data_IF_345845260609
#
_entry.id   IF_345845260609
#
_cell.length_a   1.000
_cell.length_b   1.000
_cell.length_c   1.000
_cell.angle_alpha   90.00
_cell.angle_beta   90.00
_cell.angle_gamma   90.00
#
_symmetry.space_group_name_H-M   'P 1'
#
loop_
_entity.id
_entity.type
_entity.pdbx_description
1 polymer ?
#
# COMPACT_ATOMS: atom_id res chain seq x y z
N UNK A 1 -26.08 3.19 4.75
CA UNK A 1 -24.42 3.34 4.03
C UNK A 1 -23.82 2.34 4.04
N UNK A 2 -23.01 1.92 3.02
CA UNK A 2 -22.70 -0.08 2.81
C UNK A 2 -21.50 -0.25 2.98
N UNK A 3 -20.34 0.83 4.19
CA UNK A 3 -19.42 0.16 4.66
C UNK A 3 -18.04 -0.04 3.37
N UNK A 4 -18.18 1.22 2.56
CA UNK A 4 -17.50 0.93 1.50
C UNK A 4 -15.94 1.55 1.96
N UNK A 5 -15.26 0.99 1.16
CA UNK A 5 -13.78 1.49 1.65
C UNK A 5 -13.61 2.55 1.00
N UNK A 6 -13.23 3.80 1.16
CA UNK A 6 -12.69 5.02 0.11
C UNK A 6 -11.06 5.25 -0.34
N UNK A 7 -10.12 5.17 -0.80
CA UNK A 7 -8.93 6.15 -0.51
C UNK A 7 -9.15 7.15 -0.91
N UNK A 8 -8.62 8.08 -0.57
CA UNK A 8 -8.79 9.37 -0.61
C UNK A 8 -7.00 10.19 -0.57
N UNK A 9 -7.20 11.42 -0.89
CA UNK A 9 -6.12 12.39 -0.45
C UNK A 9 -4.42 11.61 -1.02
N UNK A 10 -4.80 11.48 -2.31
CA UNK A 10 -3.74 11.34 -3.31
C UNK A 10 -3.46 12.28 -4.21
N UNK A 11 -2.35 13.64 -3.80
CA UNK A 11 -1.76 14.48 -4.62
C UNK A 11 -0.64 14.39 -4.86
N UNK A 12 0.15 12.89 -4.46
CA UNK A 12 1.42 12.39 -4.78
C UNK A 12 1.49 10.95 -6.14
N UNK A 13 -0.12 10.92 -6.31
CA UNK A 13 0.21 9.39 -7.45
C UNK A 13 0.92 9.76 -8.52
N UNK A 14 1.74 8.56 -8.79
CA UNK A 14 2.78 8.63 -9.98
C UNK A 14 2.04 7.12 -10.71
N UNK A 15 1.99 7.63 -12.20
CA UNK A 15 2.31 6.57 -13.08
C UNK A 15 3.59 5.35 -12.70
N UNK A 16 3.27 3.97 -12.99
CA UNK A 16 4.37 3.19 -12.76
C UNK A 16 5.77 3.39 -13.78
N UNK A 17 5.50 4.16 -14.78
CA UNK A 17 7.03 4.42 -15.41
C UNK A 17 7.56 5.64 -14.56
N UNK A 18 7.35 5.89 -13.58
CA UNK A 18 7.73 7.01 -12.62
C UNK A 18 9.28 6.72 -12.43
N UNK A 19 10.05 7.29 -12.09
CA UNK A 19 11.99 6.32 -11.15
C UNK A 19 11.54 6.07 -10.14
N UNK A 20 10.20 7.14 -9.55
CA UNK A 20 10.37 6.47 -7.84
C UNK A 20 9.24 5.62 -7.32
N UNK A 21 8.36 4.95 -8.75
CA UNK A 21 7.00 4.43 -8.63
C UNK A 21 7.13 3.16 -7.22
N UNK A 22 8.68 2.32 -7.68
CA UNK A 22 8.60 1.35 -6.99
C UNK A 22 8.63 1.80 -5.47
N UNK A 23 9.47 3.02 -5.01
CA UNK A 23 9.69 3.49 -3.92
C UNK A 23 8.45 3.94 -3.27
N UNK A 24 7.46 4.42 -3.65
CA UNK A 24 6.61 5.12 -3.64
C UNK A 24 5.63 3.87 -2.95
N UNK A 25 5.07 2.72 -4.01
CA UNK A 25 4.50 1.74 -4.03
C UNK A 25 5.05 0.90 -2.70
N UNK A 26 5.95 0.84 -2.22
CA UNK A 26 7.14 0.45 -1.45
C UNK A 26 6.21 0.95 0.39
N UNK A 27 6.65 2.01 0.42
CA UNK A 27 5.87 3.32 1.42
C UNK A 27 4.84 3.03 1.69
N UNK A 28 4.00 3.15 0.43
CA UNK A 28 2.33 3.09 0.74
C UNK A 28 1.83 1.55 1.26
N UNK A 29 2.20 0.62 0.83
CA UNK A 29 2.15 -0.95 1.15
C UNK A 29 2.50 -1.29 3.04
N UNK A 30 3.63 -0.61 3.23
CA UNK A 30 4.27 -1.16 4.19
C UNK A 30 4.09 -0.02 5.09
N UNK A 31 3.17 1.25 5.28
CA UNK A 31 2.67 2.23 6.38
C UNK A 31 1.06 1.15 6.48
N UNK A 32 0.30 0.82 5.77
CA UNK A 32 -0.85 -0.20 4.91
C UNK A 32 -0.63 -1.51 6.42
N UNK A 33 0.88 -1.75 5.96
CA UNK A 33 0.65 -3.21 6.44
C UNK A 33 1.55 -2.61 8.04
N UNK A 34 2.03 -2.12 8.22
CA UNK A 34 2.15 -1.32 9.97
C UNK A 34 0.86 -0.77 10.86
N UNK A 35 0.03 -0.31 9.52
CA UNK A 35 -1.62 0.31 10.62
C UNK A 35 -2.10 -0.91 10.88
N UNK A 36 -2.37 -1.89 10.10
CA UNK A 36 -3.22 -2.83 10.33
C UNK A 36 -2.52 -4.34 11.57
N UNK A 37 -1.27 -4.38 11.18
CA UNK A 37 -0.70 -5.17 12.45
C UNK A 37 -0.61 -4.63 13.82
N UNK A 38 -0.19 -3.03 13.92
CA UNK A 38 -0.90 -2.49 15.27
C UNK A 38 -1.94 -2.67 15.54
N UNK A 39 -3.28 -2.26 14.63
CA UNK A 39 -4.47 -2.22 15.31
C UNK A 39 -5.27 -3.49 15.13
N UNK A 40 -4.88 -4.54 14.49
CA UNK A 40 -6.07 -5.67 13.91
C UNK A 40 -4.84 -6.52 14.62
N UNK A 41 -3.30 -7.00 14.53
CA UNK A 41 -2.56 -7.90 14.25
C UNK A 41 -2.84 -8.82 13.33
N UNK A 42 -3.08 -7.94 12.20
CA UNK A 42 -2.77 -8.86 10.76
C UNK A 42 -1.69 -8.75 10.62
N UNK A 43 -1.18 -9.79 9.76
CA UNK A 43 0.30 -10.03 9.65
C UNK A 43 0.45 -10.29 8.16
N UNK A 44 1.09 -9.71 7.56
CA UNK A 44 1.70 -10.06 5.68
C UNK A 44 3.51 -9.75 5.49
N UNK A 45 3.92 -10.58 4.91
CA UNK A 45 5.22 -9.98 4.45
C UNK A 45 5.54 -8.82 3.55
N UNK A 46 6.13 -8.04 3.64
CA UNK A 46 5.68 -6.97 2.64
C UNK A 46 6.79 -7.41 1.09
N UNK A 47 7.81 -7.85 1.28
CA UNK A 47 8.27 -8.36 -0.12
C UNK A 47 7.23 -9.53 -0.56
N UNK A 48 6.74 -9.91 0.12
CA UNK A 48 5.55 -11.31 -0.81
C UNK A 48 4.41 -10.51 -1.47
N UNK A 49 3.89 -9.45 -0.51
CA UNK A 49 2.83 -8.48 -0.62
C UNK A 49 3.06 -7.46 -2.02
N UNK A 50 4.30 -7.26 -2.23
CA UNK A 50 4.70 -5.92 -3.35
C UNK A 50 5.15 -7.31 -4.25
N UNK A 51 5.28 -8.34 -4.69
CA UNK A 51 5.54 -9.19 -5.56
C UNK A 51 4.42 -9.62 -6.15
N UNK A 52 3.43 -9.46 -5.29
CA UNK A 52 2.24 -9.75 -5.84
C UNK A 52 1.32 -8.93 -6.29
N UNK A 53 2.07 -7.73 -5.41
CA UNK A 53 1.25 -6.10 -6.31
C UNK A 53 1.97 -6.04 -7.66
N UNK A 54 3.16 -6.47 -7.71
CA UNK A 54 4.19 -6.42 -8.94
C UNK A 54 3.78 -7.43 -10.46
N UNK A 55 3.33 -8.40 -9.81
CA UNK A 55 3.11 -9.59 -10.83
C UNK A 55 2.06 -9.11 -11.92
#
# INVERSE_FOLDING_TARGET
PDGEVLIIDWPQYVTMDHPNAELLIRRDVENVLKYFRRKWRVYRDLDETLRWLLS
#
